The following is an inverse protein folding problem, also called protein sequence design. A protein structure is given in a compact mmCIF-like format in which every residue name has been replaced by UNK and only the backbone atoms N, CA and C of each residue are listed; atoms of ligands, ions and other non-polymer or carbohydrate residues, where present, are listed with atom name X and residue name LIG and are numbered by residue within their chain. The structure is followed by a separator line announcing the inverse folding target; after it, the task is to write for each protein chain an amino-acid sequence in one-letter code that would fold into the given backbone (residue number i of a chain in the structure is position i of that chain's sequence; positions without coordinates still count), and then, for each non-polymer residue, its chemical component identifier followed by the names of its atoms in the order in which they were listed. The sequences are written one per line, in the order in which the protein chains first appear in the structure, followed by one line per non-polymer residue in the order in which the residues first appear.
data_IF_849236862624
#
_entry.id   IF_849236862624
#
_cell.length_a   1.000
_cell.length_b   1.000
_cell.length_c   1.000
_cell.angle_alpha   90.00
_cell.angle_beta   90.00
_cell.angle_gamma   90.00
#
_symmetry.space_group_name_H-M   'P 1'
#
loop_
_entity.id
_entity.type
_entity.pdbx_description
1 polymer ?
#
# COMPACT_ATOMS: atom_id res chain seq x y z
N UNK A 1 -11.79 -1.75 12.15
CA UNK A 1 -10.34 -1.30 12.50
C UNK A 1 -9.70 -2.90 12.50
N UNK A 2 -7.84 -2.91 12.29
CA UNK A 2 -7.27 -4.08 11.63
C UNK A 2 -6.60 -4.24 13.13
N UNK A 3 -6.43 -5.18 13.73
CA UNK A 3 -5.97 -5.63 14.75
C UNK A 3 -4.26 -5.00 14.59
N UNK A 4 -4.09 -4.73 15.98
CA UNK A 4 -2.47 -4.51 16.19
C UNK A 4 -1.33 -4.92 15.26
N UNK A 5 -1.32 -6.32 15.62
CA UNK A 5 -0.05 -7.25 15.14
C UNK A 5 -0.48 -7.06 13.35
N UNK A 6 -1.05 -7.20 12.93
CA UNK A 6 -1.79 -7.18 11.15
C UNK A 6 -1.01 -5.68 10.56
N UNK A 7 -1.48 -4.50 11.50
CA UNK A 7 -1.01 -3.36 11.65
C UNK A 7 0.83 -3.15 11.67
N UNK A 8 1.53 -3.27 12.37
CA UNK A 8 3.02 -3.93 12.77
C UNK A 8 3.63 -4.72 11.51
N UNK A 9 2.79 -5.49 10.98
CA UNK A 9 3.53 -6.45 9.93
C UNK A 9 3.78 -5.89 8.39
N UNK A 10 2.46 -5.16 8.30
CA UNK A 10 2.03 -4.16 6.89
C UNK A 10 3.18 -3.23 6.87
N UNK A 11 3.20 -2.19 8.08
CA UNK A 11 4.33 -1.36 8.59
C UNK A 11 5.33 -1.78 8.33
N UNK A 12 5.91 -2.65 8.51
CA UNK A 12 7.11 -3.51 8.45
C UNK A 12 7.37 -3.79 6.66
N UNK A 13 6.36 -4.11 6.33
CA UNK A 13 6.33 -4.43 4.74
C UNK A 13 6.59 -3.43 3.67
N UNK A 14 5.87 -2.44 4.09
CA UNK A 14 5.78 -1.09 3.23
C UNK A 14 7.33 -0.20 3.43
N UNK A 15 7.65 -0.58 5.08
CA UNK A 15 9.47 -0.03 5.30
C UNK A 15 10.27 -0.51 4.43
N UNK A 16 10.16 -2.01 3.90
CA UNK A 16 10.65 -2.84 3.29
C UNK A 16 10.98 -2.49 1.87
N UNK A 17 9.82 -2.34 1.08
CA UNK A 17 9.65 -1.51 -0.14
C UNK A 17 10.06 -0.30 0.00
N UNK A 18 9.68 1.12 0.62
CA UNK A 18 10.53 2.00 0.61
C UNK A 18 11.56 2.64 0.60
N UNK A 19 12.68 1.51 1.73
CA UNK A 19 13.83 0.99 1.71
C UNK A 19 14.47 1.11 0.11
N UNK A 20 13.95 0.08 -0.34
CA UNK A 20 14.04 0.08 -2.06
C UNK A 20 13.61 0.76 -2.90
N UNK A 21 13.14 2.06 -2.78
CA UNK A 21 12.42 3.02 -3.64
C UNK A 21 11.20 2.48 -4.24
N UNK A 22 10.63 1.61 -3.88
CA UNK A 22 9.52 1.25 -4.34
C UNK A 22 8.34 1.46 -3.47
N UNK A 23 6.61 2.22 -3.89
CA UNK A 23 5.50 2.30 -3.61
C UNK A 23 4.45 0.66 -3.83
N UNK A 24 4.28 0.58 -2.93
CA UNK A 24 3.10 -0.27 -3.50
C UNK A 24 1.78 -0.08 -4.28
N UNK A 25 1.38 1.13 -3.72
CA UNK A 25 0.56 1.85 -4.72
C UNK A 25 -0.71 1.71 -4.79
N UNK A 26 -1.06 -0.10 -4.44
CA UNK A 26 -2.78 -0.71 -4.46
C UNK A 26 -3.00 -0.93 -2.32
N UNK A 27 -2.70 -0.29 -1.37
CA UNK A 27 -2.79 -0.64 -0.03
C UNK A 27 -4.08 -0.57 0.99
N UNK A 28 -4.47 -1.40 0.62
CA UNK A 28 -5.91 -1.35 1.29
C UNK A 28 -6.30 -3.01 1.95
N UNK A 29 -7.59 -2.73 2.43
CA UNK A 29 -7.72 -3.63 3.32
C UNK A 29 -8.24 -5.24 2.51
N UNK A 30 -8.28 -5.28 1.04
CA UNK A 30 -8.45 -5.95 0.72
C UNK A 30 -7.01 -7.03 0.17
N UNK A 31 -6.10 -6.13 -0.28
CA UNK A 31 -4.48 -6.66 -0.47
C UNK A 31 -3.46 -7.03 0.52
N UNK A 32 -4.04 -7.19 1.77
CA UNK A 32 -3.90 -7.38 3.33
C UNK A 32 -3.86 -8.93 3.60
N UNK A 33 -3.52 -9.95 3.95
CA UNK A 33 -3.64 -11.67 4.05
C UNK A 33 -3.60 -11.85 5.42
N UNK A 34 -4.49 -11.66 6.43
CA UNK A 34 -4.55 -11.97 7.76
C UNK A 34 -4.21 -13.61 7.97
N UNK A 35 -3.25 -14.01 8.41
CA UNK A 35 -3.09 -15.25 8.85
C UNK A 35 -3.59 -15.43 10.44
N UNK A 36 -3.65 -16.73 10.63
CA UNK A 36 -3.66 -17.35 11.83
C UNK A 36 -2.34 -17.56 12.61
N UNK A 37 -2.56 -17.26 14.04
CA UNK A 37 -1.93 -16.96 14.91
C UNK A 37 0.00 -17.37 14.60
N UNK A 38 0.56 -16.63 14.67
CA UNK A 38 2.25 -16.56 15.12
C UNK A 38 2.43 -16.08 13.56
N UNK A 39 1.68 -16.28 12.44
CA UNK A 39 2.30 -16.11 11.23
C UNK A 39 2.50 -14.29 10.68
N UNK A 40 3.28 -13.74 10.20
CA UNK A 40 2.93 -12.46 9.08
C UNK A 40 2.00 -12.28 8.63
N UNK A 41 1.31 -11.09 8.61
CA UNK A 41 0.49 -10.89 7.34
C UNK A 41 0.96 -10.48 6.50
N UNK A 42 1.17 -10.88 5.14
CA UNK A 42 1.95 -10.32 3.91
C UNK A 42 0.64 -9.45 3.23
N UNK A 43 1.47 -8.41 2.72
CA UNK A 43 0.77 -7.51 1.42
C UNK A 43 0.75 -8.35 -0.26
N UNK A 44 -0.15 -8.58 -0.62
CA UNK A 44 -0.53 -8.87 -2.04
C UNK A 44 -1.18 -8.67 -3.02
N UNK A 45 -1.21 -8.56 -4.31
CA UNK A 45 -1.20 -7.78 -5.56
C UNK A 45 -0.52 -6.61 -5.66
N UNK A 46 0.76 -7.35 -6.07
CA UNK A 46 1.31 -5.89 -6.51
C UNK A 46 1.56 -5.51 -8.34
N UNK A 47 0.68 -5.41 -8.60
CA UNK A 47 0.31 -5.11 -10.21
C UNK A 47 0.65 -3.56 -10.52
N UNK A 48 0.25 -2.83 -9.23
CA UNK A 48 0.55 -1.24 -9.53
C UNK A 48 2.25 -1.49 -8.38
N UNK A 49 2.96 -2.00 -7.98
CA UNK A 49 3.98 -1.38 -7.51
C UNK A 49 5.38 -1.29 -8.53
N UNK A 50 5.47 -0.01 -8.02
CA UNK A 50 6.28 0.73 -9.05
C UNK A 50 7.53 1.42 -8.14
N UNK A 51 8.74 2.14 -8.51
CA UNK A 51 9.43 2.86 -8.27
C UNK A 51 8.96 4.39 -7.66
N UNK A 52 9.14 4.73 -6.95
CA UNK A 52 8.37 6.26 -6.20
C UNK A 52 8.88 7.35 -7.11
N UNK A 53 8.65 8.07 -7.36
CA UNK A 53 8.56 9.15 -8.43
C UNK A 53 8.69 9.12 -9.95
N UNK A 54 8.76 7.89 -10.18
CA UNK A 54 8.55 7.47 -11.57
C UNK A 54 7.85 6.62 -12.09
N UNK A 55 7.11 5.41 -11.15
CA UNK A 55 5.47 4.60 -11.69
C UNK A 55 4.24 5.83 -11.54
N UNK A 56 3.19 5.24 -12.12
CA UNK A 56 2.44 5.83 -12.14
C UNK A 56 1.20 5.03 -12.24
N UNK A 57 0.49 5.42 -11.22
CA UNK A 57 -1.15 4.97 -11.00
C UNK A 57 -1.91 4.37 -12.64
N UNK A 58 -2.36 3.55 -12.39
CA UNK A 58 -3.55 3.16 -13.62
C UNK A 58 -4.29 4.87 -13.90
N UNK A 59 -4.85 4.75 -15.52
CA UNK A 59 -5.32 5.84 -16.26
C UNK A 59 -6.75 5.85 -15.60
N UNK A 60 -7.25 4.76 -15.17
CA UNK A 60 -8.62 4.74 -14.28
C UNK A 60 -8.25 4.56 -12.54
N UNK A 61 -8.61 5.23 -11.76
CA UNK A 61 -8.86 4.39 -10.57
C UNK A 61 -9.95 4.96 -10.13
N UNK A 62 -11.02 3.93 -8.92
CA UNK A 62 -12.10 3.87 -8.46
C UNK A 62 -12.30 5.10 -7.68
N UNK A 63 -13.68 5.49 -8.05
CA UNK A 63 -13.94 6.81 -7.07
C UNK A 63 -14.68 6.17 -5.73
N UNK A 64 -13.87 5.58 -5.23
CA UNK A 64 -14.21 5.35 -3.42
C UNK A 64 -12.78 5.98 -2.35
N UNK A 65 -13.36 6.22 -1.52
CA UNK A 65 -12.60 7.36 -0.19
C UNK A 65 -11.71 6.31 0.46
N UNK A 66 -10.74 5.63 -0.16
CA UNK A 66 -9.62 4.37 0.28
C UNK A 66 -8.20 5.18 -0.35
N UNK A 67 -8.41 6.13 -0.65
CA UNK A 67 -6.96 6.08 -1.10
C UNK A 67 -6.54 7.82 -1.01
N UNK A 68 -4.99 7.60 -0.99
CA UNK A 68 -4.48 9.22 -0.19
C UNK A 68 -5.15 10.01 -0.49
N UNK A 69 -5.06 11.78 0.14
CA UNK A 69 -5.93 12.66 -1.01
C UNK A 69 -5.14 12.81 -2.13
N UNK A 70 -4.05 12.73 -2.29
CA UNK A 70 -3.06 13.41 -3.34
C UNK A 70 -3.09 11.87 -4.76
N UNK A 71 -3.48 10.84 -4.47
CA UNK A 71 -3.78 9.88 -5.47
C UNK A 71 -4.68 10.31 -6.46
N UNK A 72 -4.18 10.15 -7.78
CA UNK A 72 -5.26 10.89 -8.52
C UNK A 72 -5.09 9.72 -10.24
N UNK A 73 -6.00 10.16 -10.83
CA UNK A 73 -5.82 8.90 -12.31
C UNK A 73 -4.36 9.51 -13.17
N UNK A 74 -3.20 8.16 -13.17
CA UNK A 74 -1.93 8.47 -14.31
C UNK A 74 -1.40 9.46 -13.41
N UNK A 75 -1.29 9.70 -12.00
CA UNK A 75 -0.63 10.36 -10.88
C UNK A 75 0.47 9.69 -10.74
N UNK A 76 1.79 10.19 -10.52
CA UNK A 76 2.92 9.82 -9.82
C UNK A 76 2.97 9.26 -8.74
N UNK A 77 3.56 7.97 -8.37
CA UNK A 77 3.74 7.63 -7.05
C UNK A 77 4.29 7.54 -6.08
N UNK A 78 4.10 8.32 -4.71
CA UNK A 78 4.83 8.80 -4.26
C UNK A 78 5.01 7.75 -2.84
N UNK A 79 5.46 7.61 -2.03
CA UNK A 79 5.64 7.19 -0.64
C UNK A 79 4.59 7.18 -0.06
N UNK A 80 4.37 8.23 0.17
CA UNK A 80 3.17 9.07 1.14
C UNK A 80 2.30 8.18 1.20
N UNK A 81 1.61 7.78 -0.34
CA UNK A 81 0.63 7.18 -0.68
C UNK A 81 0.60 5.82 0.28
N UNK A 82 1.12 5.22 0.21
CA UNK A 82 1.27 3.72 1.40
C UNK A 82 0.87 4.12 2.90
N UNK A 83 1.18 5.13 3.06
CA UNK A 83 1.50 5.78 4.77
C UNK A 83 -0.84 6.08 5.03
N UNK A 84 -1.42 6.28 3.92
CA UNK A 84 -2.42 6.77 4.31
C UNK A 84 -3.64 5.16 5.08
N UNK A 85 -3.66 4.54 4.72
CA UNK A 85 -4.07 3.42 5.53
C UNK A 85 -3.46 2.89 6.80
N UNK A 86 -2.24 3.55 6.89
CA UNK A 86 -1.27 3.13 8.62
C UNK A 86 -1.62 4.29 9.33
N UNK A 87 -2.19 5.39 9.24
CA UNK A 87 -2.35 6.75 9.82
C UNK A 87 -3.59 6.53 10.59
#
# INVERSE_FOLDING_TARGET
PLPHSVLEDVRRAIEVLHRHNIVFGDLRLPNIMVRQHGSRSPCVDFDWAAIAGQGRYPATISDLDVWAPTVVPYGVMEKEHDLHLLE
#
